data_IF_311302514984
#
_entry.id   IF_311302514984
#
_cell.length_a   1.000
_cell.length_b   1.000
_cell.length_c   1.000
_cell.angle_alpha   90.00
_cell.angle_beta   90.00
_cell.angle_gamma   90.00
#
_symmetry.space_group_name_H-M   'P 1'
#
loop_
_entity.id
_entity.type
_entity.pdbx_description
1 polymer ?
#
# COMPACT_ATOMS: atom_id res chain seq x y z
N UNK A 1 -49.80 10.93 -4.46
CA UNK A 1 -49.66 10.02 -3.03
C UNK A 1 -47.58 9.93 -3.38
N UNK A 2 -47.32 11.31 -2.71
CA UNK A 2 -45.48 11.13 -3.12
C UNK A 2 -44.99 10.50 -1.60
N UNK A 3 -43.91 10.19 -1.46
CA UNK A 3 -43.24 9.18 -0.18
C UNK A 3 -42.47 11.03 0.58
N UNK A 4 -42.91 10.26 1.78
CA UNK A 4 -42.98 11.80 3.24
C UNK A 4 -41.29 11.72 3.39
N UNK A 5 -40.56 12.69 2.93
CA UNK A 5 -38.87 12.80 3.64
C UNK A 5 -39.28 12.47 5.01
N UNK A 6 -38.13 11.93 6.09
CA UNK A 6 -38.50 12.20 7.30
C UNK A 6 -36.91 12.98 7.32
N UNK A 7 -36.96 14.19 8.54
CA UNK A 7 -35.64 14.62 8.67
C UNK A 7 -35.62 14.62 9.85
N UNK A 8 -34.68 13.73 10.45
CA UNK A 8 -34.10 13.51 11.80
C UNK A 8 -32.87 14.24 12.17
N UNK A 9 -32.57 14.99 12.49
CA UNK A 9 -31.64 15.87 13.01
C UNK A 9 -31.09 14.95 14.62
N UNK A 10 -29.84 14.29 14.23
CA UNK A 10 -29.03 14.44 15.31
C UNK A 10 -27.71 15.11 15.59
N UNK A 11 -28.27 15.59 16.99
CA UNK A 11 -27.60 16.14 17.63
C UNK A 11 -27.15 15.11 18.34
N UNK A 12 -25.73 14.91 18.41
CA UNK A 12 -24.61 13.99 19.64
C UNK A 12 -23.16 14.48 19.58
N UNK A 13 -22.65 14.80 20.82
CA UNK A 13 -21.56 14.94 21.49
C UNK A 13 -20.55 16.56 21.36
N UNK A 14 -20.90 17.18 23.02
CA UNK A 14 -19.63 18.16 22.94
C UNK A 14 -19.22 16.57 23.98
N UNK A 15 -18.02 16.87 24.12
CA UNK A 15 -17.12 15.94 24.55
C UNK A 15 -15.84 16.66 24.31
N UNK A 16 -15.05 17.43 25.39
CA UNK A 16 -13.65 18.04 25.31
C UNK A 16 -12.84 16.91 25.42
N UNK A 17 -12.01 16.69 24.57
CA UNK A 17 -10.83 15.82 25.25
C UNK A 17 -9.91 15.21 23.83
N UNK A 18 -8.81 15.69 23.31
CA UNK A 18 -8.26 15.69 22.48
C UNK A 18 -8.73 14.74 20.71
N UNK A 19 -8.94 15.55 20.12
CA UNK A 19 -9.94 15.31 18.61
C UNK A 19 -8.80 14.39 18.06
N UNK A 20 -8.96 12.94 18.01
CA UNK A 20 -8.36 12.02 16.97
C UNK A 20 -9.64 12.63 15.46
N UNK A 21 -8.80 12.83 14.51
CA UNK A 21 -9.69 13.24 13.33
C UNK A 21 -10.21 12.14 12.97
N UNK A 22 -11.97 12.24 13.04
CA UNK A 22 -12.81 11.89 12.24
C UNK A 22 -13.32 12.14 10.67
N UNK A 23 -13.76 11.00 10.38
CA UNK A 23 -13.66 11.07 8.60
C UNK A 23 -14.87 12.15 8.52
N UNK A 24 -15.28 12.51 9.59
CA UNK A 24 -16.14 14.22 9.27
C UNK A 24 -15.22 15.47 9.51
N UNK A 25 -13.96 15.47 10.13
CA UNK A 25 -13.23 16.08 10.26
C UNK A 25 -12.36 16.20 8.31
N UNK A 26 -11.83 15.32 8.14
CA UNK A 26 -10.87 14.92 6.77
C UNK A 26 -12.03 15.41 5.99
N UNK A 27 -13.87 14.86 5.88
CA UNK A 27 -14.49 15.64 4.63
C UNK A 27 -14.73 17.16 4.83
N UNK A 28 -14.78 17.67 6.17
CA UNK A 28 -14.39 18.87 6.52
C UNK A 28 -13.21 20.19 5.46
N UNK A 29 -12.16 19.08 6.05
CA UNK A 29 -11.01 19.52 5.47
C UNK A 29 -11.46 19.37 4.01
N UNK A 30 -11.57 18.00 3.36
CA UNK A 30 -11.67 18.28 1.70
C UNK A 30 -12.37 18.88 0.94
N UNK A 31 -13.26 19.78 1.76
CA UNK A 31 -14.86 20.57 1.43
C UNK A 31 -14.08 22.06 1.40
N UNK A 32 -13.04 22.14 2.12
CA UNK A 32 -12.06 24.13 2.16
C UNK A 32 -10.98 23.63 1.08
N UNK A 33 -10.90 23.07 0.05
CA UNK A 33 -9.46 22.74 -0.81
C UNK A 33 -9.68 24.28 -1.57
N UNK A 34 -8.32 24.38 -1.34
CA UNK A 34 -7.74 25.28 -2.53
C UNK A 34 -7.21 24.96 -3.48
N UNK A 35 -7.67 24.17 -3.64
CA UNK A 35 -7.16 23.78 -5.37
C UNK A 35 -6.23 22.99 -5.76
N UNK A 36 -5.40 22.23 -4.96
CA UNK A 36 -4.80 21.34 -4.56
C UNK A 36 -5.00 19.98 -4.94
N UNK A 37 -4.77 18.68 -5.39
CA UNK A 37 -5.13 17.47 -4.74
C UNK A 37 -4.70 17.44 -3.74
N UNK A 38 -5.96 16.85 -2.83
CA UNK A 38 -5.89 16.41 -1.30
C UNK A 38 -5.07 17.54 -0.36
N UNK A 39 -4.61 18.23 -0.89
CA UNK A 39 -4.18 19.98 0.14
C UNK A 39 -5.21 19.83 1.62
N UNK A 40 -6.41 19.35 1.40
CA UNK A 40 -6.99 19.13 2.54
C UNK A 40 -6.44 17.93 3.74
N UNK A 41 -6.36 16.83 2.92
CA UNK A 41 -5.75 15.90 3.86
C UNK A 41 -4.30 16.01 4.20
N UNK A 42 -3.48 16.23 3.39
CA UNK A 42 -2.17 16.24 3.14
C UNK A 42 -1.87 18.23 3.41
N UNK A 43 -2.35 18.59 4.41
CA UNK A 43 -2.39 20.09 4.73
C UNK A 43 -0.86 20.80 4.18
N UNK A 44 0.04 21.92 4.17
CA UNK A 44 0.72 22.94 4.13
C UNK A 44 1.70 22.29 5.46
N UNK A 45 0.48 22.69 6.51
CA UNK A 45 1.41 22.82 8.00
C UNK A 45 1.29 21.44 8.27
N UNK A 46 0.73 20.37 8.07
CA UNK A 46 1.27 19.14 8.42
C UNK A 46 2.83 18.88 7.50
N UNK A 47 2.81 19.16 6.24
CA UNK A 47 4.07 18.71 5.63
C UNK A 47 5.25 19.71 6.27
N UNK A 48 4.81 21.22 6.63
CA UNK A 48 5.93 21.87 7.49
C UNK A 48 5.99 21.46 8.84
N UNK A 49 5.22 20.52 9.49
CA UNK A 49 5.60 19.84 11.02
C UNK A 49 6.22 18.65 10.68
N UNK A 50 6.30 18.04 9.66
CA UNK A 50 7.54 17.04 9.30
C UNK A 50 8.53 17.30 9.14
N UNK A 51 8.27 18.51 8.01
CA UNK A 51 9.73 18.63 7.40
C UNK A 51 10.85 19.40 8.83
N UNK A 52 10.07 19.83 10.50
CA UNK A 52 10.43 20.74 10.95
C UNK A 52 11.30 19.54 12.17
N UNK A 53 10.39 18.45 12.16
CA UNK A 53 10.98 17.29 13.04
C UNK A 53 11.59 16.61 12.39
N UNK A 54 11.63 16.37 10.88
CA UNK A 54 13.18 16.04 10.35
C UNK A 54 14.56 17.08 10.66
N UNK A 55 14.61 18.29 11.00
CA UNK A 55 15.53 19.63 11.03
C UNK A 55 15.52 19.86 9.78
N UNK A 56 14.73 19.43 8.43
CA UNK A 56 14.82 20.07 7.24
C UNK A 56 14.63 21.57 7.02
N UNK A 57 16.01 21.92 7.05
CA UNK A 57 16.18 23.62 6.39
C UNK A 57 15.78 23.80 5.61
N UNK A 58 15.27 24.59 4.56
CA UNK A 58 15.66 25.24 3.14
C UNK A 58 14.95 27.13 2.53
N UNK A 59 15.60 26.97 1.87
CA UNK A 59 15.13 28.42 1.35
C UNK A 59 14.16 28.61 0.38
N UNK A 60 12.97 29.66 1.00
CA UNK A 60 11.93 29.84 0.34
C UNK A 60 11.77 30.01 -1.21
N UNK A 61 11.75 29.77 -2.07
CA UNK A 61 11.87 29.19 -3.50
C UNK A 61 10.89 28.73 -4.35
N UNK A 62 10.16 28.73 -5.60
CA UNK A 62 9.36 28.46 -6.51
C UNK A 62 9.12 26.88 -6.26
N UNK A 63 10.54 26.03 -5.96
CA UNK A 63 10.50 25.01 -5.91
C UNK A 63 10.82 24.56 -4.24
N UNK A 64 10.12 25.01 -3.11
CA UNK A 64 10.16 24.76 -2.00
C UNK A 64 9.54 23.21 -1.58
N UNK A 65 9.99 22.79 -1.05
CA UNK A 65 9.66 21.15 -0.41
C UNK A 65 8.22 20.90 -0.35
N UNK A 66 7.09 22.07 0.11
CA UNK A 66 5.98 21.96 -0.29
C UNK A 66 5.19 21.46 -1.88
N UNK A 67 6.09 22.31 -2.16
CA UNK A 67 6.07 22.64 -3.56
C UNK A 67 6.10 21.56 -4.43
N UNK A 68 7.67 21.07 -4.08
CA UNK A 68 7.89 19.84 -4.23
C UNK A 68 7.41 18.34 -4.26
N UNK A 69 7.01 18.33 -3.17
CA UNK A 69 6.24 17.16 -2.64
C UNK A 69 4.82 17.58 -3.41
N UNK A 70 3.98 18.29 -3.89
CA UNK A 70 2.92 18.21 -4.50
C UNK A 70 3.26 17.58 -5.88
N UNK A 71 4.13 18.58 -6.71
CA UNK A 71 4.62 18.07 -7.65
C UNK A 71 5.09 16.72 -8.43
N UNK A 72 5.59 16.44 -7.03
CA UNK A 72 6.29 14.96 -6.96
C UNK A 72 4.59 13.69 -7.13
N UNK A 73 4.12 14.18 -6.23
CA UNK A 73 1.85 13.20 -5.68
C UNK A 73 1.89 13.65 -7.55
N UNK A 74 1.56 14.81 -8.08
CA UNK A 74 1.34 14.91 -9.08
C UNK A 74 1.56 14.08 -10.19
N UNK A 75 2.69 13.78 -10.17
CA UNK A 75 3.82 12.84 -11.39
C UNK A 75 3.81 11.88 -11.06
N UNK A 76 3.53 11.39 -10.02
CA UNK A 76 3.24 9.58 -9.35
C UNK A 76 1.71 9.51 -10.30
N UNK A 77 0.99 10.58 -9.68
CA UNK A 77 -0.49 9.78 -10.06
C UNK A 77 -1.19 10.54 -11.72
N UNK A 78 -0.09 10.86 -12.34
CA UNK A 78 -0.32 10.89 -13.55
C UNK A 78 -0.13 9.72 -14.62
N UNK A 79 -0.60 9.46 -15.53
CA UNK A 79 -0.61 8.82 -16.10
C UNK A 79 1.12 8.26 -17.14
N UNK A 80 1.51 9.65 -17.86
CA UNK A 80 2.78 10.05 -17.86
C UNK A 80 4.06 10.11 -16.97
N UNK A 81 4.13 10.26 -15.71
CA UNK A 81 4.45 10.25 -14.75
C UNK A 81 6.45 10.70 -14.88
N UNK A 82 6.25 12.08 -15.99
CA UNK A 82 7.56 12.41 -16.40
C UNK A 82 7.49 13.87 -15.37
N UNK A 83 9.06 13.87 -15.24
CA UNK A 83 9.22 15.35 -14.85
C UNK A 83 8.53 16.82 -15.51
N UNK A 84 8.16 16.49 -17.11
CA UNK A 84 8.26 17.93 -17.59
C UNK A 84 6.20 18.17 -17.36
N UNK A 85 5.85 16.74 -17.36
CA UNK A 85 4.48 16.88 -17.30
C UNK A 85 4.20 17.83 -15.61
N UNK A 86 4.73 17.43 -14.95
CA UNK A 86 4.49 18.30 -13.31
C UNK A 86 5.06 19.51 -13.31
N UNK A 87 6.32 20.14 -13.83
CA UNK A 87 6.64 21.02 -14.14
C UNK A 87 5.44 21.86 -14.97
N UNK A 88 4.82 21.42 -15.86
CA UNK A 88 3.70 22.12 -16.59
C UNK A 88 2.86 22.07 -15.87
N UNK A 89 2.22 21.33 -14.99
CA UNK A 89 1.03 21.45 -13.99
C UNK A 89 1.50 22.47 -12.88
N UNK A 90 2.97 22.38 -12.37
CA UNK A 90 2.80 23.68 -11.09
C UNK A 90 3.23 24.97 -12.22
N UNK A 91 3.28 25.11 -13.17
CA UNK A 91 3.63 26.60 -14.11
C UNK A 91 2.12 26.66 -14.68
N UNK A 92 1.38 25.99 -14.30
CA UNK A 92 -0.12 26.54 -14.95
C UNK A 92 -1.44 26.97 -13.43
N UNK A 93 -0.81 26.02 -12.21
CA UNK A 93 -1.05 25.97 -11.27
C UNK A 93 -0.94 27.95 -10.77
N UNK A 94 0.52 27.85 -10.54
CA UNK A 94 1.26 29.42 -10.21
C UNK A 94 0.29 30.43 -11.11
N UNK A 95 0.32 30.16 -12.72
CA UNK A 95 -0.04 31.16 -13.55
C UNK A 95 -1.73 31.64 -13.34
N UNK A 96 -2.27 30.46 -13.14
CA UNK A 96 -4.09 30.41 -12.48
C UNK A 96 -4.04 31.34 -11.22
N UNK A 97 -3.08 31.05 -10.15
CA UNK A 97 -3.16 32.15 -9.02
C UNK A 97 -2.80 33.54 -8.87
N UNK A 98 -2.22 33.82 -10.49
CA UNK A 98 -2.00 35.42 -10.47
C UNK A 98 -0.26 34.93 -10.02
N UNK A 99 0.60 34.55 -9.58
CA UNK A 99 2.08 33.75 -9.06
C UNK A 99 2.59 33.95 -10.40
N UNK A 100 3.84 34.41 -10.77
CA UNK A 100 4.95 34.72 -11.68
C UNK A 100 5.55 33.35 -11.80
N UNK A 101 5.33 32.63 -13.11
CA UNK A 101 5.63 31.65 -13.78
C UNK A 101 7.51 31.31 -13.56
N UNK A 102 7.02 30.00 -13.77
CA UNK A 102 8.99 29.44 -13.99
C UNK A 102 9.37 29.24 -15.14
N UNK A 103 10.22 28.44 -15.12
CA UNK A 103 11.12 28.20 -16.14
C UNK A 103 10.52 26.80 -16.37
N UNK A 104 10.26 26.29 -17.81
CA UNK A 104 9.59 24.99 -18.31
C UNK A 104 10.95 23.91 -17.96
N UNK A 105 12.05 24.65 -17.74
CA UNK A 105 12.98 23.31 -17.52
C UNK A 105 13.32 22.78 -16.25
N UNK A 106 13.28 21.42 -16.35
CA UNK A 106 12.76 20.41 -15.24
C UNK A 106 14.01 20.00 -13.99
N UNK A 107 15.53 21.06 -14.62
CA UNK A 107 16.05 20.73 -13.83
C UNK A 107 15.99 21.14 -12.49
N UNK A 108 15.76 22.19 -12.42
CA UNK A 108 15.23 23.03 -11.08
C UNK A 108 14.30 22.00 -10.48
N UNK A 109 13.67 21.67 -11.16
CA UNK A 109 12.53 20.69 -9.79
C UNK A 109 13.22 19.32 -9.45
N UNK A 110 14.01 18.44 -10.44
CA UNK A 110 14.76 17.54 -10.21
C UNK A 110 16.05 17.83 -9.23
N UNK A 111 16.41 18.86 -9.07
CA UNK A 111 17.18 19.16 -7.86
C UNK A 111 16.65 19.40 -6.84
N UNK A 112 16.12 20.17 -6.64
CA UNK A 112 14.58 20.06 -5.92
C UNK A 112 14.03 18.54 -4.91
N UNK A 113 13.60 17.73 -5.79
CA UNK A 113 13.35 16.34 -5.40
C UNK A 113 14.10 15.51 -4.96
N UNK A 114 15.20 16.04 -5.74
CA UNK A 114 16.68 14.93 -4.92
C UNK A 114 17.26 15.64 -3.61
N UNK A 115 16.85 16.84 -2.92
CA UNK A 115 17.23 17.36 -1.72
C UNK A 115 15.93 16.79 -0.46
N UNK A 116 15.26 16.53 -1.37
CA UNK A 116 13.76 16.46 -0.20
C UNK A 116 14.55 14.73 0.51
N UNK A 117 14.18 14.60 2.03
CA UNK A 117 14.80 13.53 2.73
C UNK A 117 13.58 12.54 2.51
N UNK A 118 14.06 11.34 2.28
CA UNK A 118 13.28 9.92 1.76
C UNK A 118 12.49 9.53 3.48
N UNK A 119 12.80 9.72 4.57
CA UNK A 119 12.44 10.16 5.98
C UNK A 119 11.03 11.16 5.87
N UNK A 120 11.11 11.80 5.11
CA UNK A 120 9.76 13.15 4.97
C UNK A 120 9.01 12.31 4.41
N UNK A 121 8.72 11.62 3.37
CA UNK A 121 8.37 11.21 2.80
C UNK A 121 7.69 9.99 3.24
N UNK A 122 8.43 9.36 4.11
CA UNK A 122 8.04 7.60 4.01
C UNK A 122 7.28 8.05 5.39
N UNK A 123 7.61 9.61 6.72
CA UNK A 123 6.56 9.61 7.72
C UNK A 123 5.11 10.41 6.97
N UNK A 124 5.00 11.48 5.86
CA UNK A 124 4.43 11.86 5.36
C UNK A 124 3.00 10.56 5.17
N UNK A 125 3.82 9.14 4.55
CA UNK A 125 2.96 8.53 4.32
C UNK A 125 2.50 7.38 4.82
N UNK A 126 3.27 7.02 5.96
CA UNK A 126 3.02 6.53 7.63
C UNK A 126 1.81 6.86 8.16
N UNK A 127 2.14 8.81 8.70
CA UNK A 127 0.84 9.61 9.31
C UNK A 127 -0.11 8.89 8.39
N UNK A 128 -0.27 9.65 7.10
CA UNK A 128 -1.82 9.62 6.37
C UNK A 128 -2.22 8.21 6.47
N UNK A 129 -1.84 6.77 6.57
CA UNK A 129 -2.37 5.68 7.06
C UNK A 129 -2.56 5.68 8.17
N UNK A 130 -1.96 5.80 9.28
CA UNK A 130 -2.46 5.85 10.17
C UNK A 130 -3.36 6.97 10.77
N UNK A 131 -3.58 8.13 10.76
CA UNK A 131 -4.60 9.08 10.52
C UNK A 131 -5.89 8.22 10.00
N UNK A 132 -5.66 7.96 8.89
CA UNK A 132 -6.74 6.51 8.41
C UNK A 132 -7.34 5.06 9.25
N UNK A 133 -6.19 4.87 9.76
CA UNK A 133 -6.60 3.74 10.42
C UNK A 133 -7.27 4.17 11.60
N UNK A 134 -7.02 4.89 12.32
CA UNK A 134 -7.53 5.67 13.72
C UNK A 134 -8.75 6.14 13.40
N UNK A 135 -9.14 6.92 12.53
CA UNK A 135 -10.62 7.44 11.60
C UNK A 135 -11.92 6.44 11.35
N UNK A 136 -11.14 5.39 11.11
CA UNK A 136 -12.33 4.68 10.60
C UNK A 136 -13.27 3.91 11.72
N UNK A 137 -14.49 3.98 11.72
CA UNK A 137 -15.35 3.09 12.22
C UNK A 137 -14.82 1.33 13.22
N UNK A 138 -15.34 1.41 14.23
CA UNK A 138 -15.00 0.48 14.79
C UNK A 138 -15.58 -0.95 14.37
N UNK A 139 -16.79 -1.00 13.45
CA UNK A 139 -17.41 -1.57 12.78
C UNK A 139 -16.69 -2.07 11.41
N UNK A 140 -15.57 -2.00 11.16
CA UNK A 140 -14.70 -2.08 9.95
C UNK A 140 -13.63 -2.72 10.07
N UNK A 141 -13.16 -2.67 11.61
CA UNK A 141 -12.20 -3.76 12.18
C UNK A 141 -13.00 -4.91 12.88
N UNK A 142 -11.74 -6.13 12.13
CA UNK A 142 -12.06 -7.52 12.15
C UNK A 142 -12.17 -7.34 14.07
N UNK A 143 -13.82 -7.69 14.59
CA UNK A 143 -13.69 -7.81 16.28
C UNK A 143 -12.99 -6.71 17.04
N UNK A 144 -13.60 -5.80 16.12
CA UNK A 144 -12.60 -4.50 17.17
C UNK A 144 -11.29 -4.38 16.98
N UNK A 145 -10.69 -5.30 16.45
CA UNK A 145 -9.14 -5.47 16.19
C UNK A 145 -8.62 -4.91 15.41
N UNK A 146 -7.52 -3.83 15.04
CA UNK A 146 -6.80 -4.08 13.35
C UNK A 146 -6.12 -5.32 13.29
N UNK A 147 -6.39 -5.46 11.94
CA UNK A 147 -5.63 -6.42 11.51
C UNK A 147 -4.99 -6.16 9.81
N UNK A 148 -3.76 -6.42 9.89
CA UNK A 148 -2.86 -6.29 9.16
C UNK A 148 -2.88 -7.31 7.93
N UNK A 149 -2.63 -6.99 6.50
CA UNK A 149 -1.61 -8.12 5.56
C UNK A 149 -0.52 -7.51 5.19
N UNK A 150 0.40 -8.61 5.72
CA UNK A 150 1.39 -8.78 4.74
C UNK A 150 1.63 -9.70 4.35
N UNK A 151 2.74 -8.78 2.54
CA UNK A 151 2.90 -9.75 1.88
C UNK A 151 4.30 -9.15 0.63
N UNK A 152 4.39 -9.64 0.15
CA UNK A 152 5.71 -9.33 -0.74
C UNK A 152 5.69 -9.12 -2.64
N UNK A 153 6.19 -8.78 -2.94
CA UNK A 153 6.55 -8.25 -4.54
C UNK A 153 7.53 -7.62 -5.01
N UNK A 154 7.81 -7.48 -6.30
CA UNK A 154 9.00 -6.86 -7.12
C UNK A 154 9.07 -5.25 -7.46
N UNK A 155 9.72 -4.94 -7.87
CA UNK A 155 9.76 -3.63 -8.77
C UNK A 155 10.77 -3.67 -9.62
N UNK A 156 10.85 -3.15 -11.11
CA UNK A 156 12.00 -2.96 -11.41
C UNK A 156 11.96 -1.38 -11.69
N UNK A 157 13.33 -0.65 -12.20
CA UNK A 157 13.79 0.05 -11.93
C UNK A 157 15.31 0.83 -13.44
N UNK A 158 15.28 1.57 -13.94
CA UNK A 158 15.85 2.15 -15.12
C UNK A 158 17.23 1.12 -14.50
N UNK A 159 18.14 0.89 -15.77
CA UNK A 159 19.20 0.19 -16.40
C UNK A 159 20.31 1.09 -16.16
N UNK A 160 20.59 1.44 -14.68
CA UNK A 160 21.83 2.60 -14.32
C UNK A 160 22.75 1.84 -13.55
N UNK A 161 24.50 2.30 -13.91
CA UNK A 161 24.96 1.40 -12.89
C UNK A 161 24.47 1.62 -11.17
N UNK A 162 24.31 2.88 -10.90
CA UNK A 162 23.81 2.87 -9.27
C UNK A 162 23.08 2.05 -9.37
N UNK A 163 21.76 1.86 -9.96
CA UNK A 163 20.54 1.07 -9.18
C UNK A 163 21.22 -0.47 -9.97
N UNK A 164 22.06 -0.72 -10.37
CA UNK A 164 22.73 -2.39 -10.91
C UNK A 164 23.08 -2.64 -9.79
N UNK A 165 24.01 -1.37 -9.27
CA UNK A 165 25.00 -1.82 -7.72
C UNK A 165 24.30 -1.82 -6.34
N UNK A 166 22.73 -1.20 -6.54
CA UNK A 166 22.19 -1.92 -5.25
C UNK A 166 21.18 -2.30 -5.77
N UNK A 167 20.89 -3.07 -6.54
CA UNK A 167 19.61 -3.90 -7.19
C UNK A 167 19.62 -4.47 -8.29
N UNK A 168 20.93 -5.50 -7.76
CA UNK A 168 21.35 -6.11 -9.51
C UNK A 168 20.25 -6.84 -10.02
N UNK A 169 19.78 -7.06 -11.59
CA UNK A 169 18.93 -8.00 -11.73
C UNK A 169 19.15 -9.29 -11.60
N UNK A 170 18.22 -10.18 -11.80
CA UNK A 170 18.42 -11.38 -11.71
C UNK A 170 19.37 -12.50 -12.07
N UNK A 171 19.94 -13.49 -11.52
CA UNK A 171 21.23 -14.43 -12.10
C UNK A 171 20.87 -14.80 -13.17
N UNK A 172 19.44 -15.19 -13.20
CA UNK A 172 19.20 -16.21 -14.54
C UNK A 172 18.91 -15.38 -15.90
N UNK A 173 19.16 -14.50 -15.88
CA UNK A 173 19.33 -13.70 -17.02
C UNK A 173 20.94 -12.94 -17.45
N UNK A 174 20.90 -13.34 -18.88
CA UNK A 174 22.78 -13.18 -19.14
C UNK A 174 22.86 -11.42 -18.54
N UNK A 175 24.11 -11.28 -18.37
CA UNK A 175 24.95 -9.74 -17.81
C UNK A 175 23.82 -9.01 -18.71
N UNK A 176 23.75 -7.37 -18.22
CA UNK A 176 23.34 -6.79 -19.14
C UNK A 176 22.09 -6.51 -19.86
N UNK A 177 21.59 -8.22 -20.00
CA UNK A 177 19.97 -7.63 -20.31
C UNK A 177 18.88 -7.70 -19.55
N UNK A 178 19.26 -7.48 -18.57
CA UNK A 178 18.37 -8.11 -17.14
C UNK A 178 18.33 -5.89 -16.68
N UNK A 179 16.58 -5.75 -16.04
CA UNK A 179 17.15 -4.58 -15.35
C UNK A 179 16.70 -5.23 -13.87
N UNK A 180 17.38 -4.02 -13.25
CA UNK A 180 17.34 -3.61 -11.85
C UNK A 180 16.31 -3.60 -10.74
N UNK A 181 16.54 -5.17 -9.86
CA UNK A 181 15.24 -5.44 -9.83
C UNK A 181 15.19 -5.31 -7.62
N UNK A 182 14.33 -4.62 -7.52
CA UNK A 182 13.99 -4.71 -5.82
C UNK A 182 12.85 -5.39 -5.28
N UNK A 183 12.96 -6.30 -4.22
CA UNK A 183 11.94 -6.49 -3.45
C UNK A 183 11.54 -6.08 -2.68
N UNK A 184 10.03 -5.73 -2.44
CA UNK A 184 9.48 -5.02 -1.45
C UNK A 184 8.48 -6.15 -0.56
N UNK A 185 8.33 -5.99 0.52
CA UNK A 185 7.19 -6.11 1.41
C UNK A 185 6.42 -4.94 2.20
N UNK A 186 4.96 -5.48 2.26
CA UNK A 186 4.33 -4.52 2.68
C UNK A 186 3.31 -4.44 3.62
N UNK A 187 3.26 -3.43 4.53
CA UNK A 187 2.21 -3.67 5.34
C UNK A 187 0.49 -3.06 5.40
N UNK A 188 -0.56 -4.11 4.48
CA UNK A 188 -1.77 -3.12 4.52
C UNK A 188 -2.79 -3.26 5.76
N UNK A 189 -3.27 -2.17 5.61
CA UNK A 189 -4.90 -2.37 6.96
C UNK A 189 -5.60 -3.79 6.25
N UNK A 190 -6.20 -4.09 6.22
CA UNK A 190 -7.44 -4.84 6.13
C UNK A 190 -8.65 -3.83 6.01
N UNK A 191 -8.76 -3.04 6.85
CA UNK A 191 -10.15 -2.31 6.89
C UNK A 191 -10.50 -1.54 5.88
N UNK A 192 -8.67 -0.70 5.69
CA UNK A 192 -9.03 0.46 4.87
C UNK A 192 -8.09 0.42 3.53
N UNK A 193 -7.27 -0.76 3.53
CA UNK A 193 -6.72 -1.04 2.34
C UNK A 193 -5.35 0.28 2.36
N UNK A 194 -4.96 0.82 3.20
CA UNK A 194 -4.19 1.66 3.64
C UNK A 194 -2.41 0.85 3.83
N UNK A 195 -1.50 1.68 2.85
CA UNK A 195 0.16 0.78 3.01
C UNK A 195 0.62 1.38 4.33
N UNK A 196 0.84 0.76 5.59
CA UNK A 196 1.26 1.20 6.98
C UNK A 196 2.41 1.12 6.57
N UNK A 197 3.55 0.71 6.45
CA UNK A 197 4.92 0.06 5.79
C UNK A 197 5.32 -0.83 4.78
N UNK A 198 6.64 -0.13 4.55
CA UNK A 198 7.26 -0.48 3.63
C UNK A 198 8.51 -1.03 3.43
N UNK A 199 9.27 -2.53 3.68
CA UNK A 199 10.86 -2.59 3.39
C UNK A 199 11.01 -3.07 2.11
N UNK A 200 12.28 -2.44 1.74
CA UNK A 200 12.57 -2.38 0.60
C UNK A 200 14.18 -3.56 0.50
N UNK A 201 14.41 -4.34 -0.39
CA UNK A 201 15.83 -4.73 -0.55
C UNK A 201 16.74 -5.05 -1.83
N UNK A 202 17.40 -5.69 -1.99
CA UNK A 202 18.15 -6.36 -3.60
C UNK A 202 16.60 -7.50 -3.76
N UNK A 203 16.42 -7.90 -5.09
CA UNK A 203 15.54 -9.21 -5.11
C UNK A 203 16.46 -10.39 -4.64
N UNK A 204 17.90 -10.25 -4.96
CA UNK A 204 19.09 -11.27 -4.20
C UNK A 204 20.00 -11.20 -2.95
N UNK A 205 20.00 -11.92 -2.05
CA UNK A 205 21.21 -11.66 -1.04
C UNK A 205 20.62 -11.86 0.24
N UNK A 206 21.81 -12.28 0.94
CA UNK A 206 21.66 -12.56 2.72
C UNK A 206 20.48 -11.71 3.21
N UNK A 207 19.20 -11.78 4.01
CA UNK A 207 18.58 -10.97 4.74
C UNK A 207 18.09 -10.14 3.84
N UNK A 208 17.07 -10.43 2.21
CA UNK A 208 16.58 -9.53 1.37
C UNK A 208 15.61 -10.34 1.17
N UNK A 209 14.91 -11.66 2.12
CA UNK A 209 13.84 -12.17 1.84
C UNK A 209 12.69 -11.58 2.45
N UNK A 210 11.19 -12.09 2.03
CA UNK A 210 9.90 -11.08 2.39
C UNK A 210 9.99 -11.22 3.88
N UNK A 211 10.92 -12.10 4.75
CA UNK A 211 10.62 -12.84 5.65
C UNK A 211 11.60 -11.32 6.70
N UNK A 212 13.06 -11.53 6.13
CA UNK A 212 13.89 -10.56 6.73
C UNK A 212 13.22 -8.83 6.56
N UNK A 213 12.57 -8.80 5.09
CA UNK A 213 12.24 -7.79 5.22
C UNK A 213 10.34 -7.24 6.30
N UNK A 214 9.55 -8.44 6.43
CA UNK A 214 8.98 -8.14 7.32
C UNK A 214 9.22 -8.02 9.10
N UNK A 215 10.67 -8.37 9.37
CA UNK A 215 11.11 -8.28 10.71
C UNK A 215 11.53 -6.59 10.88
N UNK A 216 11.48 -5.92 9.81
CA UNK A 216 12.06 -4.51 10.15
C UNK A 216 10.97 -3.65 9.99
N UNK A 217 9.58 -4.15 9.85
CA UNK A 217 8.32 -3.20 10.40
C UNK A 217 7.23 -4.03 11.42
N UNK A 218 8.19 -4.69 12.30
CA UNK A 218 7.42 -4.98 13.81
C UNK A 218 7.11 -4.19 14.37
N UNK A 219 8.16 -2.45 14.24
CA UNK A 219 7.55 -1.49 15.31
C UNK A 219 6.31 -0.91 14.48
N UNK A 220 5.97 -1.28 13.84
CA UNK A 220 4.82 -0.36 13.26
C UNK A 220 3.55 -1.27 13.50
N UNK A 221 3.51 -2.24 14.22
CA UNK A 221 2.46 -2.83 14.21
C UNK A 221 2.20 -2.97 15.82
N UNK A 222 0.71 -2.47 17.19
CA UNK A 222 0.66 -2.28 18.14
C UNK A 222 0.27 -3.51 18.39
N UNK A 223 0.50 -3.62 20.03
CA UNK A 223 -0.31 -4.66 20.60
C UNK A 223 -1.40 -4.72 20.63
N UNK A 224 -2.13 -6.16 20.73
CA UNK A 224 -3.66 -6.05 19.98
C UNK A 224 -4.12 -6.74 18.59
N UNK A 225 -3.42 -6.20 17.85
CA UNK A 225 -2.98 -5.93 15.86
C UNK A 225 -3.00 -7.57 15.78
N UNK A 226 -3.80 -7.79 14.81
CA UNK A 226 -3.69 -9.15 13.44
C UNK A 226 -3.12 -9.07 12.48
N UNK A 227 -2.13 -10.18 12.36
CA UNK A 227 -1.50 -10.32 11.11
C UNK A 227 -1.68 -11.19 10.23
N UNK A 228 -2.35 -11.10 9.24
CA UNK A 228 -2.75 -12.14 8.45
C UNK A 228 -1.49 -12.59 6.81
N UNK A 229 -1.25 -13.51 7.08
CA UNK A 229 -0.28 -13.94 6.35
C UNK A 229 -0.20 -14.94 5.05
N UNK A 230 0.79 -15.52 4.02
CA UNK A 230 0.79 -16.76 3.59
C UNK A 230 1.24 -17.75 4.09
N UNK A 231 1.77 -19.07 3.33
CA UNK A 231 2.45 -19.73 3.84
C UNK A 231 3.93 -19.28 4.33
N UNK A 232 4.61 -18.87 3.26
CA UNK A 232 5.63 -18.23 3.55
C UNK A 232 6.07 -17.54 5.03
N UNK A 233 5.07 -17.26 5.63
CA UNK A 233 5.43 -16.64 7.27
C UNK A 233 4.95 -17.31 8.53
N UNK A 234 4.18 -18.27 8.09
CA UNK A 234 4.69 -19.97 8.70
C UNK A 234 5.60 -20.21 9.26
N UNK A 235 6.56 -19.28 10.34
CA UNK A 235 7.27 -19.53 10.95
C UNK A 235 7.67 -19.44 12.26
N UNK A 236 8.10 -20.24 12.78
CA UNK A 236 7.85 -20.69 14.62
C UNK A 236 8.65 -19.02 15.30
N UNK A 237 10.28 -18.63 14.53
CA UNK A 237 10.55 -17.12 14.99
C UNK A 237 10.00 -16.39 14.71
N UNK A 238 8.88 -16.03 13.65
CA UNK A 238 8.11 -15.18 13.34
C UNK A 238 6.96 -15.38 14.16
N UNK A 239 6.40 -15.89 14.57
CA UNK A 239 4.87 -16.12 15.54
C UNK A 239 5.25 -15.60 16.74
N UNK A 240 6.52 -16.69 17.46
CA UNK A 240 6.94 -15.67 18.65
C UNK A 240 7.33 -14.53 18.80
N UNK A 241 8.10 -13.46 17.89
CA UNK A 241 8.67 -12.28 17.39
C UNK A 241 7.35 -11.79 18.04
N UNK A 242 5.73 -11.73 16.83
CA UNK A 242 4.48 -11.29 17.23
C UNK A 242 3.80 -11.94 18.45
N UNK A 243 3.98 -12.77 19.17
CA UNK A 243 2.82 -13.19 20.14
C UNK A 243 3.42 -12.47 21.49
N UNK A 244 4.80 -12.21 21.72
CA UNK A 244 5.83 -11.69 22.95
C UNK A 244 5.57 -10.23 22.80
N UNK A 245 5.08 -9.94 21.40
CA UNK A 245 4.76 -8.33 21.27
C UNK A 245 3.30 -8.51 21.23
N UNK A 246 2.07 -9.16 21.88
CA UNK A 246 0.78 -9.28 22.11
C UNK A 246 0.01 -8.75 20.34
N UNK A 247 0.87 -9.72 19.14
CA UNK A 247 0.50 -9.50 18.36
C UNK A 247 -0.02 -10.88 17.64
N UNK A 248 -1.30 -11.07 17.34
CA UNK A 248 -1.74 -12.46 16.89
C UNK A 248 -1.16 -12.49 15.40
N UNK A 249 -1.16 -13.49 14.99
CA UNK A 249 -1.22 -14.13 13.24
C UNK A 249 -1.90 -15.61 12.76
N UNK A 250 -2.63 -15.06 11.41
CA UNK A 250 -3.18 -15.91 11.01
C UNK A 250 -2.36 -16.02 9.76
N UNK A 251 -2.25 -17.49 9.52
CA UNK A 251 -1.90 -18.16 8.67
C UNK A 251 -1.83 -19.09 7.74
N UNK A 252 -1.42 -19.53 6.50
CA UNK A 252 -1.79 -20.71 5.91
C UNK A 252 -0.29 -21.46 6.43
N UNK A 253 -0.69 -22.72 7.11
CA UNK A 253 0.54 -23.84 7.43
C UNK A 253 0.91 -24.38 6.35
N UNK A 254 2.19 -24.19 5.83
CA UNK A 254 3.02 -24.87 4.71
C UNK A 254 2.94 -26.32 4.99
N UNK A 255 3.43 -26.76 6.15
CA UNK A 255 3.56 -28.37 6.37
C UNK A 255 2.65 -28.92 7.79
N UNK A 256 2.13 -30.04 7.39
CA UNK A 256 2.08 -30.79 9.05
C UNK A 256 2.99 -30.40 9.53
N UNK A 257 3.82 -29.60 10.54
CA UNK A 257 4.26 -29.61 11.61
C UNK A 257 3.53 -30.65 12.39
N UNK A 258 4.43 -31.79 12.85
CA UNK A 258 3.94 -32.59 13.62
C UNK A 258 3.62 -32.10 14.82
N UNK A 259 3.25 -31.19 15.18
CA UNK A 259 2.40 -30.61 16.72
C UNK A 259 1.66 -31.54 17.30
N UNK A 260 2.03 -31.88 18.57
CA UNK A 260 1.24 -33.41 19.49
C UNK A 260 0.15 -32.32 19.72
N UNK A 261 -0.80 -33.16 19.37
CA UNK A 261 -2.44 -32.59 19.61
C UNK A 261 -2.35 -32.65 21.08
N UNK A 262 -2.95 -31.61 21.49
CA UNK A 262 -3.28 -31.45 22.98
C UNK A 262 -4.99 -31.64 23.17
N UNK A 263 -5.76 -31.28 22.06
CA UNK A 263 -7.23 -31.48 22.42
C UNK A 263 -7.84 -30.87 21.13
N UNK A 264 -8.88 -31.70 20.79
CA UNK A 264 -10.23 -31.97 19.99
C UNK A 264 -10.98 -30.81 20.35
N UNK A 265 -11.17 -30.00 19.40
CA UNK A 265 -12.50 -29.44 19.36
C UNK A 265 -13.07 -29.41 18.16
N UNK A 266 -14.34 -30.23 18.18
CA UNK A 266 -14.92 -30.23 17.08
C UNK A 266 -15.14 -29.13 15.83
N UNK A 267 -15.75 -28.08 16.34
CA UNK A 267 -16.31 -26.87 15.53
C UNK A 267 -15.04 -25.38 15.49
N UNK A 268 -13.82 -25.50 16.83
CA UNK A 268 -13.42 -24.34 16.82
C UNK A 268 -11.90 -24.87 15.84
N UNK A 269 -11.93 -25.71 15.53
CA UNK A 269 -10.05 -25.91 15.19
C UNK A 269 -9.62 -26.64 16.60
N UNK A 270 -8.32 -27.55 16.14
CA UNK A 270 -7.51 -28.26 16.85
C UNK A 270 -6.48 -27.34 17.81
N UNK A 271 -6.45 -27.51 19.20
CA UNK A 271 -5.16 -26.75 19.57
C UNK A 271 -3.88 -28.02 19.62
N UNK A 272 -2.87 -27.49 18.81
CA UNK A 272 -1.77 -27.97 18.75
C UNK A 272 -0.59 -27.55 19.49
N UNK A 273 0.56 -28.29 20.06
CA UNK A 273 1.65 -27.29 19.74
C UNK A 273 2.92 -27.51 18.76
N UNK A 274 3.46 -26.45 18.75
CA UNK A 274 4.68 -26.44 18.19
C UNK A 274 5.70 -26.73 18.80
N UNK A 275 6.91 -27.64 18.40
CA UNK A 275 8.24 -27.41 19.06
C UNK A 275 9.08 -26.46 18.28
N UNK A 276 10.08 -26.47 19.12
CA UNK A 276 10.83 -24.98 18.40
C UNK A 276 11.93 -26.03 17.47
N UNK A 277 11.60 -25.60 15.63
CA UNK A 277 12.85 -26.44 15.12
C UNK A 277 14.17 -26.09 15.37
N UNK A 278 15.26 -26.46 14.36
CA UNK A 278 16.24 -27.01 14.74
C UNK A 278 17.03 -25.38 14.77
N UNK A 279 17.91 -24.69 14.98
CA UNK A 279 18.53 -23.70 14.99
C UNK A 279 18.60 -22.85 13.68
N UNK A 280 18.32 -22.16 13.09
CA UNK A 280 18.74 -21.31 11.59
C UNK A 280 19.92 -20.81 11.65
N UNK A 281 20.46 -21.21 10.43
CA UNK A 281 21.64 -21.33 9.83
C UNK A 281 21.85 -19.15 9.76
N UNK A 282 23.06 -18.58 10.73
CA UNK A 282 23.21 -17.61 11.03
C UNK A 282 22.82 -17.01 12.52
N UNK A 283 21.76 -17.85 12.78
CA UNK A 283 21.20 -17.07 14.45
C UNK A 283 22.24 -18.09 15.37
N UNK A 284 22.60 -17.00 16.37
CA UNK A 284 23.52 -16.78 17.65
C UNK A 284 22.98 -18.10 18.49
N UNK A 285 23.68 -18.97 19.28
CA UNK A 285 23.49 -20.03 20.22
C UNK A 285 22.54 -19.29 21.47
N UNK A 286 23.17 -17.76 21.81
CA UNK A 286 22.25 -17.21 22.84
C UNK A 286 20.76 -16.51 22.55
N UNK A 287 20.72 -16.03 20.92
CA UNK A 287 19.51 -15.61 20.01
C UNK A 287 18.57 -16.97 20.53
N UNK A 288 18.79 -18.10 19.92
CA UNK A 288 18.09 -19.62 19.68
C UNK A 288 17.37 -20.05 21.05
N UNK A 289 18.47 -19.59 21.89
CA UNK A 289 18.27 -20.24 23.59
C UNK A 289 17.45 -18.71 24.26
N UNK A 290 16.94 -17.61 24.02
CA UNK A 290 16.00 -16.98 24.32
C UNK A 290 14.62 -17.29 23.43
N UNK A 291 14.44 -18.29 22.36
CA UNK A 291 12.92 -18.41 21.98
C UNK A 291 12.68 -19.56 22.99
N UNK A 292 11.55 -20.05 23.31
CA UNK A 292 10.84 -21.12 24.08
C UNK A 292 10.72 -22.57 23.44
N UNK A 293 10.76 -23.21 23.93
CA UNK A 293 10.88 -25.02 23.90
C UNK A 293 9.80 -25.51 22.47
N UNK A 294 8.96 -24.67 23.50
CA UNK A 294 7.27 -25.12 22.14
C UNK A 294 5.73 -23.72 22.10
N UNK A 295 5.81 -23.34 21.32
CA UNK A 295 4.60 -22.44 21.24
C UNK A 295 3.02 -23.25 21.12
N UNK A 296 2.01 -23.12 21.92
CA UNK A 296 0.79 -23.44 21.40
C UNK A 296 -0.07 -22.57 20.46
N UNK A 297 -0.43 -23.35 19.76
CA UNK A 297 -0.93 -22.94 18.41
C UNK A 297 -2.64 -23.65 18.67
N UNK A 298 -3.60 -22.92 17.29
CA UNK A 298 -4.93 -23.03 16.89
C UNK A 298 -4.43 -23.68 15.89
N UNK A 299 -5.01 -24.54 15.27
CA UNK A 299 -5.03 -24.77 13.69
C UNK A 299 -7.00 -25.17 13.39
N UNK A 300 -7.02 -24.77 12.46
CA UNK A 300 -8.31 -24.63 11.29
C UNK A 300 -8.27 -24.67 9.94
N UNK A 301 -9.43 -26.16 9.83
CA UNK A 301 -9.46 -26.44 8.46
C UNK A 301 -10.67 -25.82 8.03
N UNK A 302 -9.81 -24.94 6.65
CA UNK A 302 -10.44 -24.30 5.91
C UNK A 302 -10.94 -25.05 4.64
N UNK A 303 -12.10 -24.87 3.82
CA UNK A 303 -12.22 -25.59 2.39
C UNK A 303 -12.11 -24.22 1.81
N UNK A 304 -11.01 -24.45 0.32
CA UNK A 304 -10.87 -23.47 -0.53
C UNK A 304 -11.32 -24.28 -2.01
N UNK A 305 -11.48 -23.73 -2.87
CA UNK A 305 -11.58 -24.30 -4.34
C UNK A 305 -10.63 -24.04 -5.18
N UNK A 306 -10.13 -25.29 -5.89
CA UNK A 306 -8.78 -25.16 -6.29
C UNK A 306 -9.19 -24.30 -8.01
N UNK A 307 -8.10 -24.79 -8.54
CA UNK A 307 -8.28 -24.20 -10.18
C UNK A 307 -9.10 -24.96 -11.14
N UNK A 308 -9.26 -26.04 -10.89
CA UNK A 308 -10.60 -27.36 -11.29
C UNK A 308 -11.83 -26.59 -10.55
N UNK A 309 -12.05 -25.59 -9.72
CA UNK A 309 -13.07 -26.01 -8.52
C UNK A 309 -13.36 -26.97 -7.70
N UNK A 310 -12.55 -27.72 -7.59
CA UNK A 310 -12.56 -28.36 -6.32
C UNK A 310 -12.38 -28.26 -5.40
N UNK A 311 -12.81 -28.66 -4.34
CA UNK A 311 -12.92 -28.57 -2.64
C UNK A 311 -11.77 -29.16 -2.70
N UNK A 312 -10.53 -28.48 -2.16
CA UNK A 312 -9.19 -28.82 -1.24
C UNK A 312 -9.55 -28.08 -0.11
N UNK A 313 -8.84 -28.96 0.89
CA UNK A 313 -8.73 -28.46 2.02
C UNK A 313 -7.56 -27.92 2.65
N UNK A 314 -7.23 -27.03 3.73
CA UNK A 314 -5.96 -26.60 3.72
C UNK A 314 -6.04 -26.16 5.62
N UNK A 315 -4.95 -26.10 5.89
CA UNK A 315 -4.80 -25.71 7.07
C UNK A 315 -4.28 -24.51 7.40
N UNK A 316 -4.99 -23.94 8.36
CA UNK A 316 -4.71 -22.03 8.59
C UNK A 316 -4.16 -22.03 10.29
N UNK A 317 -3.28 -21.73 10.67
CA UNK A 317 -2.69 -21.86 12.16
C UNK A 317 -2.71 -20.54 12.88
N UNK A 318 -3.28 -20.35 14.08
CA UNK A 318 -3.10 -18.79 14.58
C UNK A 318 -2.66 -18.95 15.66
N UNK A 319 -2.04 -18.30 16.68
CA UNK A 319 -2.03 -17.51 18.18
C UNK A 319 -3.69 -17.31 18.41
N UNK A 320 -4.34 -16.91 17.79
CA UNK A 320 -5.45 -16.84 18.88
C UNK A 320 -6.28 -17.61 19.11
N UNK A 321 -6.36 -18.05 20.33
CA UNK A 321 -6.36 -19.38 21.43
C UNK A 321 -8.17 -18.69 21.87
N UNK A 322 -8.63 -17.83 21.96
CA UNK A 322 -10.21 -17.72 22.20
C UNK A 322 -11.12 -18.35 21.42
N UNK A 323 -11.63 -18.83 22.23
CA UNK A 323 -12.85 -19.94 21.63
C UNK A 323 -14.22 -19.24 21.23
N UNK A 324 -14.21 -17.93 21.96
CA UNK A 324 -15.27 -17.42 21.43
C UNK A 324 -15.45 -16.48 19.82
N UNK A 325 -13.91 -16.73 19.17
CA UNK A 325 -13.77 -16.42 17.99
C UNK A 325 -14.19 -18.36 17.13
N UNK A 326 -14.86 -18.46 16.66
CA UNK A 326 -14.54 -19.24 15.67
C UNK A 326 -14.05 -20.16 15.01
N UNK A 327 -13.76 -21.10 14.63
CA UNK A 327 -12.75 -21.42 13.24
C UNK A 327 -13.46 -21.00 12.04
N UNK A 328 -14.64 -21.05 11.92
CA UNK A 328 -15.67 -20.21 10.49
C UNK A 328 -14.49 -18.52 10.39
N UNK A 329 -14.62 -18.13 11.43
CA UNK A 329 -14.44 -16.56 11.44
C UNK A 329 -12.80 -16.15 11.49
N UNK A 330 -12.04 -17.50 12.00
CA UNK A 330 -10.51 -17.36 11.64
C UNK A 330 -10.50 -17.90 9.95
N UNK A 331 -10.94 -18.73 9.35
CA UNK A 331 -11.48 -18.97 7.82
C UNK A 331 -11.72 -18.55 7.09
N UNK A 332 -12.70 -17.34 7.53
CA UNK A 332 -13.08 -15.80 6.58
C UNK A 332 -12.38 -15.11 6.50
N UNK A 333 -11.71 -14.32 8.03
CA UNK A 333 -10.28 -13.89 7.83
C UNK A 333 -9.29 -13.99 6.95
N UNK A 334 -8.91 -15.44 7.11
CA UNK A 334 -7.89 -16.07 6.11
C UNK A 334 -8.10 -15.37 4.27
N UNK A 335 -8.97 -15.96 4.23
CA UNK A 335 -9.73 -16.03 2.75
C UNK A 335 -9.51 -14.26 2.52
N UNK A 336 -9.48 -13.42 3.23
CA UNK A 336 -9.16 -11.60 2.99
C UNK A 336 -7.80 -11.18 2.46
N UNK A 337 -7.23 -12.31 3.17
CA UNK A 337 -5.50 -11.96 2.87
C UNK A 337 -5.67 -11.75 1.31
N UNK A 338 -6.71 -11.77 0.39
CA UNK A 338 -6.64 -12.00 -1.18
C UNK A 338 -6.64 -10.54 -1.23
N UNK A 339 -6.84 -9.47 -0.48
CA UNK A 339 -7.57 -8.09 -0.49
C UNK A 339 -6.06 -7.28 -0.49
N UNK A 340 -4.82 -8.02 -0.25
CA UNK A 340 -3.77 -7.50 0.08
C UNK A 340 -3.07 -7.85 -1.44
N UNK A 341 -3.60 -8.46 -2.06
CA UNK A 341 -3.03 -8.96 -3.51
C UNK A 341 -3.65 -7.99 -4.57
N UNK A 342 -4.98 -7.13 -4.11
CA UNK A 342 -5.51 -6.96 -4.67
C UNK A 342 -4.71 -5.56 -4.72
N UNK A 343 -4.34 -5.16 -3.40
CA UNK A 343 -3.76 -3.61 -3.10
C UNK A 343 -2.54 -4.05 -3.67
N UNK A 344 -1.98 -4.58 -3.94
CA UNK A 344 -0.32 -4.54 -4.30
C UNK A 344 -0.82 -3.90 -5.82
N UNK A 345 -1.72 -5.12 -6.60
CA UNK A 345 -1.96 -5.11 -8.05
C UNK A 345 -2.53 -3.21 -7.86
N UNK A 346 -3.26 -3.11 -7.19
CA UNK A 346 -3.30 -1.07 -7.58
C UNK A 346 -2.55 -0.29 -7.40
N UNK A 347 -1.30 -0.74 -5.92
CA UNK A 347 0.08 0.10 -6.21
C UNK A 347 0.90 -0.30 -7.71
N UNK A 348 1.17 -1.37 -8.03
CA UNK A 348 1.91 -1.59 -8.96
C UNK A 348 1.23 -1.37 -10.24
N UNK A 349 0.03 -1.95 -10.97
CA UNK A 349 -0.69 -1.90 -12.24
C UNK A 349 -1.27 -0.39 -11.92
N UNK A 350 -2.01 -0.02 -11.39
CA UNK A 350 -3.35 0.80 -11.29
C UNK A 350 -2.36 2.32 -11.45
N UNK A 351 -1.43 2.60 -10.08
CA UNK A 351 -0.12 3.71 -10.21
C UNK A 351 1.20 3.41 -10.72
N UNK A 352 1.34 2.53 -11.49
CA UNK A 352 2.42 2.06 -12.76
C UNK A 352 3.61 1.80 -11.49
N UNK A 353 3.65 1.92 -10.39
CA UNK A 353 5.12 1.37 -9.67
C UNK A 353 6.15 -0.13 -9.63
N UNK A 354 5.12 -0.87 -10.59
CA UNK A 354 5.95 -1.69 -11.18
C UNK A 354 6.98 -1.89 -12.08
N UNK A 355 7.08 -0.80 -12.23
CA UNK A 355 7.97 -0.26 -13.12
C UNK A 355 8.63 1.45 -13.13
N UNK A 356 9.63 1.57 -11.88
CA UNK A 356 10.29 2.90 -11.48
C UNK A 356 10.44 4.04 -12.45
N UNK A 357 11.15 4.73 -12.32
CA UNK A 357 11.84 6.01 -13.34
C UNK A 357 12.74 6.42 -13.04
N UNK A 358 13.09 6.79 -11.73
CA UNK A 358 14.36 7.37 -10.76
C UNK A 358 15.33 6.42 -10.83
N UNK A 359 16.56 7.13 -11.36
CA UNK A 359 17.91 6.75 -12.10
C UNK A 359 19.02 6.20 -10.93
N UNK A 360 18.52 6.77 -9.59
CA UNK A 360 19.64 6.50 -8.60
C UNK A 360 18.61 5.75 -7.29
N UNK A 361 19.42 5.10 -6.63
CA UNK A 361 18.72 4.41 -5.65
C UNK A 361 18.19 5.21 -4.59
N UNK A 362 19.17 6.31 -3.96
CA UNK A 362 18.36 7.05 -3.60
C UNK A 362 16.76 8.10 -3.72
N UNK A 363 17.06 8.18 -5.49
CA UNK A 363 15.70 8.61 -5.84
C UNK A 363 14.56 7.40 -5.93
N UNK A 364 14.96 6.67 -6.33
CA UNK A 364 14.14 4.98 -6.49
C UNK A 364 13.32 5.07 -4.84
N UNK A 365 13.94 4.68 -3.91
CA UNK A 365 13.24 5.15 -2.32
C UNK A 365 12.08 6.50 -2.44
N UNK A 366 12.66 7.92 -2.92
CA UNK A 366 11.58 8.63 -2.80
C UNK A 366 10.85 8.76 -3.42
N UNK A 367 10.86 8.00 -4.84
CA UNK A 367 9.70 7.58 -5.68
C UNK A 367 8.36 6.60 -5.21
N UNK A 368 9.30 5.53 -4.57
CA UNK A 368 8.55 4.53 -3.73
C UNK A 368 7.84 5.29 -2.96
N UNK A 369 8.05 6.14 -1.72
CA UNK A 369 7.34 6.69 -0.74
C UNK A 369 6.39 7.70 -1.33
N UNK A 370 6.53 7.84 -2.65
CA UNK A 370 5.78 8.94 -2.85
C UNK A 370 4.10 8.52 -3.36
N UNK A 371 4.57 6.93 -3.90
CA UNK A 371 3.86 6.23 -4.86
C UNK A 371 2.80 5.81 -3.27
N UNK A 372 3.34 5.49 -2.52
CA UNK A 372 2.62 5.23 -1.02
C UNK A 372 1.73 6.45 -0.63
N UNK A 373 2.76 7.15 -0.43
CA UNK A 373 1.71 8.53 0.01
C UNK A 373 0.52 8.79 -0.22
N UNK A 374 0.73 8.98 -2.34
CA UNK A 374 -0.04 9.00 -3.20
C UNK A 374 -1.41 8.15 -2.92
N UNK A 375 -1.07 6.57 -2.64
CA UNK A 375 -2.06 5.72 -2.70
C UNK A 375 -2.55 5.71 -1.73
N UNK A 376 -1.90 6.06 -0.13
CA UNK A 376 -2.32 6.65 1.28
C UNK A 376 -3.52 7.53 0.83
N UNK A 377 -3.28 8.97 0.37
CA UNK A 377 -4.27 10.20 0.39
C UNK A 377 -5.71 9.74 -0.90
N UNK A 378 -5.24 8.68 -1.60
CA UNK A 378 -6.45 7.83 -2.65
C UNK A 378 -7.62 6.97 -1.53
N UNK A 379 -6.42 6.02 -0.91
CA UNK A 379 -7.45 5.47 0.23
C UNK A 379 -8.53 6.33 1.14
N UNK A 380 -7.77 7.71 1.62
CA UNK A 380 -8.53 8.09 2.66
C UNK A 380 -9.98 8.76 1.99
N UNK A 381 -9.72 9.56 0.84
CA UNK A 381 -10.96 9.98 -0.19
C UNK A 381 -11.63 8.63 -0.62
N UNK A 382 -11.26 7.33 -0.29
CA UNK A 382 -12.17 6.58 -0.97
C UNK A 382 -12.66 5.89 0.81
N UNK A 383 -12.45 6.20 2.04
CA UNK A 383 -13.11 6.04 2.98
C UNK A 383 -13.95 7.03 3.40
N UNK A 384 -13.90 8.05 2.96
CA UNK A 384 -14.45 9.49 3.03
C UNK A 384 -16.14 9.12 2.01
N UNK A 385 -15.77 8.69 1.32
CA UNK A 385 -16.99 8.00 0.15
C UNK A 385 -17.51 6.93 0.49
N UNK A 386 -17.05 6.00 0.99
CA UNK A 386 -17.64 4.88 1.65
C UNK A 386 -18.59 5.16 3.16
N UNK A 387 -18.14 5.96 3.82
CA UNK A 387 -18.68 6.10 4.91
C UNK A 387 -19.69 7.05 4.75
N UNK A 388 -19.88 7.96 3.82
CA UNK A 388 -21.19 8.62 3.32
C UNK A 388 -22.39 7.91 2.61
N UNK A 389 -21.77 7.00 2.46
CA UNK A 389 -22.67 5.90 1.27
C UNK A 389 -23.16 4.50 2.31
N UNK A 390 -22.37 4.61 3.68
CA UNK A 390 -22.24 3.62 4.33
C UNK A 390 -22.18 2.06 3.44
N UNK A 391 -21.07 2.52 3.22
CA UNK A 391 -20.10 1.21 2.74
C UNK A 391 -19.10 0.90 2.82
N UNK A 392 -18.57 -0.35 3.35
CA UNK A 392 -17.07 -0.55 3.43
C UNK A 392 -16.34 -0.26 2.53
N UNK A 393 -15.03 0.62 3.14
CA UNK A 393 -14.26 1.48 2.07
C UNK A 393 -13.39 0.00 0.95
N UNK A 394 -13.39 -1.31 1.43
CA UNK A 394 -12.94 -2.56 0.87
C UNK A 394 -13.59 -2.35 -0.64
N UNK A 395 -15.20 -2.30 -0.15
CA UNK A 395 -16.01 -2.51 -1.84
C UNK A 395 -16.07 -1.74 -2.45
N UNK A 396 -15.50 -0.45 -2.54
CA UNK A 396 -14.90 1.19 -3.27
C UNK A 396 -13.79 0.09 -4.09
N UNK A 397 -14.00 0.46 -5.46
CA UNK A 397 -12.96 0.58 -6.61
C UNK A 397 -11.65 1.61 -6.48
N UNK A 398 -10.42 0.78 -6.20
CA UNK A 398 -9.50 1.91 -6.19
C UNK A 398 -9.46 2.56 -7.76
N UNK A 399 -9.33 1.56 -8.98
CA UNK A 399 -9.00 2.35 -10.26
C UNK A 399 -10.70 3.10 -10.49
N UNK A 400 -11.34 3.05 -10.56
CA UNK A 400 -12.71 3.81 -10.51
C UNK A 400 -12.56 5.01 -9.41
N UNK A 401 -11.97 5.34 -7.96
CA UNK A 401 -11.65 6.66 -7.57
C UNK A 401 -10.34 7.24 -8.18
N UNK A 402 -9.39 6.48 -8.29
CA UNK A 402 -8.34 7.35 -9.54
C UNK A 402 -9.12 7.92 -10.58
N UNK A 403 -10.13 7.65 -11.39
CA UNK A 403 -10.39 7.82 -12.95
C UNK A 403 -11.34 9.09 -12.31
N UNK A 404 -12.04 8.87 -11.25
CA UNK A 404 -12.74 9.71 -10.86
C UNK A 404 -12.17 11.29 -10.20
N UNK A 405 -11.71 11.09 -9.59
CA UNK A 405 -10.76 12.05 -8.70
C UNK A 405 -10.02 13.13 -10.16
N UNK A 406 -9.27 12.12 -11.07
CA UNK A 406 -8.70 12.64 -11.70
C UNK A 406 -9.73 13.61 -12.89
N UNK A 407 -10.91 13.24 -13.07
CA UNK A 407 -11.71 13.84 -13.93
C UNK A 407 -12.58 15.03 -13.22
N UNK A 408 -12.73 14.95 -11.92
CA UNK A 408 -13.00 15.90 -10.73
C UNK A 408 -12.19 17.02 -10.19
N UNK A 409 -10.97 16.61 -10.00
CA UNK A 409 -10.04 17.16 -9.56
C UNK A 409 -9.26 18.59 -10.07
N UNK A 410 -9.36 18.67 -11.69
CA UNK A 410 -9.12 20.28 -12.31
C UNK A 410 -10.33 20.98 -12.40
N UNK A 411 -11.22 20.43 -12.24
CA UNK A 411 -13.06 21.67 -11.82
C UNK A 411 -13.02 21.78 -10.54
N UNK A 412 -12.51 21.01 -9.85
CA UNK A 412 -13.19 21.63 -8.25
C UNK A 412 -11.86 22.58 -8.10
N UNK A 413 -10.49 22.37 -8.62
CA UNK A 413 -9.22 23.56 -8.56
C UNK A 413 -9.88 24.81 -9.11
N UNK A 414 -10.72 24.51 -10.70
CA UNK A 414 -11.12 26.08 -11.71
C UNK A 414 -12.26 26.56 -10.81
N UNK A 415 -12.93 25.66 -9.87
CA UNK A 415 -14.42 26.41 -9.57
C UNK A 415 -14.07 27.62 -8.20
N UNK A 416 -15.00 28.53 -8.31
CA UNK A 416 -15.39 29.63 -7.32
C UNK A 416 -15.56 28.52 -5.93
N UNK A 417 -15.12 29.19 -4.70
CA UNK A 417 -15.45 28.86 -3.47
C UNK A 417 -16.82 27.99 -2.96
N UNK A 418 -18.17 28.77 -3.37
CA UNK A 418 -19.44 28.10 -3.19
C UNK A 418 -20.06 27.33 -4.07
N UNK A 419 -19.28 26.95 -5.64
CA UNK A 419 -19.24 25.83 -5.95
C UNK A 419 -18.74 24.47 -6.17
N UNK A 420 -17.71 24.80 -4.80
CA UNK A 420 -16.15 23.39 -4.92
C UNK A 420 -16.96 22.25 -3.71
N UNK A 421 -18.19 22.55 -3.16
CA UNK A 421 -18.87 21.94 -2.06
C UNK A 421 -19.62 20.63 -2.74
N UNK A 422 -20.52 21.26 -3.87
CA UNK A 422 -21.30 20.44 -4.58
C UNK A 422 -20.67 19.46 -5.87
N UNK A 423 -19.67 19.98 -6.04
CA UNK A 423 -18.37 18.91 -7.01
C UNK A 423 -17.64 18.20 -6.44
N UNK A 424 -17.37 17.86 -5.01
CA UNK A 424 -16.90 17.07 -4.06
C UNK A 424 -17.78 16.38 -3.73
N UNK A 425 -19.20 16.73 -3.55
CA UNK A 425 -20.05 15.92 -3.17
C UNK A 425 -20.57 14.85 -4.55
N UNK A 426 -20.86 14.94 -5.65
CA UNK A 426 -20.66 14.71 -6.73
C UNK A 426 -19.26 13.80 -7.03
N UNK A 427 -18.04 14.34 -6.75
CA UNK A 427 -17.02 13.44 -6.66
C UNK A 427 -17.06 11.97 -5.52
N UNK A 428 -17.68 12.54 -4.78
CA UNK A 428 -17.53 11.45 -2.95
C UNK A 428 -18.68 10.31 -3.67
N UNK A 429 -20.08 10.68 -4.21
CA UNK A 429 -21.00 9.59 -4.36
C UNK A 429 -20.78 8.89 -5.88
N UNK A 430 -19.94 9.32 -6.61
CA UNK A 430 -19.20 8.68 -7.98
C UNK A 430 -18.41 8.04 -7.54
N UNK A 431 -17.61 8.15 -6.37
CA UNK A 431 -16.29 6.97 -6.04
C UNK A 431 -17.10 6.04 -5.75
N UNK A 432 -17.89 6.42 -4.77
CA UNK A 432 -19.09 4.89 -3.84
C UNK A 432 -19.96 3.97 -5.00
N UNK A 433 -20.24 4.90 -5.66
CA UNK A 433 -20.99 4.19 -7.00
C UNK A 433 -19.51 2.86 -7.77
N UNK A 434 -18.80 3.36 -7.96
CA UNK A 434 -17.66 2.48 -8.33
C UNK A 434 -17.35 1.33 -7.30
N UNK A 435 -17.96 0.26 -7.71
CA UNK A 435 -17.68 -1.02 -6.54
C UNK A 435 -16.90 -1.78 -7.28
N UNK A 436 -16.04 -2.33 -6.13
CA UNK A 436 -15.18 -3.66 -6.78
C UNK A 436 -16.69 -4.89 -7.07
N UNK A 437 -16.68 -5.24 -8.34
CA UNK A 437 -17.46 -6.47 -8.91
C UNK A 437 -17.08 -7.94 -8.03
N UNK A 438 -18.40 -7.99 -7.50
CA UNK A 438 -18.68 -9.00 -6.84
C UNK A 438 -19.35 -10.35 -7.98
N UNK A 439 -18.06 -11.42 -8.12
CA UNK A 439 -18.14 -12.30 -8.89
C UNK A 439 -18.29 -13.62 -8.25
N UNK A 440 -19.33 -14.07 -7.36
CA UNK A 440 -18.94 -15.35 -6.67
C UNK A 440 -18.82 -16.23 -7.96
N UNK A 441 -18.15 -17.45 -7.63
CA UNK A 441 -18.02 -18.13 -8.72
C UNK A 441 -17.29 -18.46 -9.94
N UNK A 442 -16.29 -16.77 -9.92
CA UNK A 442 -16.05 -16.80 -11.26
C UNK A 442 -14.26 -17.54 -11.09
N UNK A 443 -14.20 -18.21 -12.26
CA UNK A 443 -13.08 -18.64 -12.43
C UNK A 443 -11.84 -18.17 -13.82
N UNK A 444 -10.83 -17.94 -13.45
CA UNK A 444 -10.47 -17.43 -14.82
C UNK A 444 -8.57 -18.07 -14.35
N UNK A 445 -9.10 -18.68 -15.76
CA UNK A 445 -7.39 -19.26 -16.22
C UNK A 445 -6.11 -17.81 -16.16
N UNK A 446 -4.80 -18.31 -15.12
CA UNK A 446 -4.18 -17.52 -15.24
C UNK A 446 -3.50 -17.23 -16.79
N UNK A 447 -3.88 -17.46 -17.69
CA UNK A 447 -3.01 -18.14 -18.67
C UNK A 447 -4.23 -16.18 -19.48
N UNK A 448 -3.04 -15.37 -20.47
CA UNK A 448 -4.22 -14.66 -21.60
C UNK A 448 -2.99 -14.81 -22.67
N UNK A 449 -3.70 -14.22 -23.90
CA UNK A 449 -3.03 -14.36 -25.18
C UNK A 449 -2.37 -13.63 -25.40
N UNK A 450 -0.86 -13.54 -25.55
CA UNK A 450 -0.29 -12.78 -25.69
C UNK A 450 -0.03 -11.34 -26.91
N UNK A 451 0.17 -10.11 -26.66
CA UNK A 451 0.43 -9.19 -27.87
C UNK A 451 1.36 -9.68 -28.85
N UNK A 452 1.90 -9.37 -29.84
CA UNK A 452 3.02 -9.48 -30.27
C UNK A 452 3.32 -8.34 -30.13
N UNK A 453 4.84 -8.13 -30.25
CA UNK A 453 5.45 -6.97 -29.41
C UNK A 453 6.33 -6.30 -30.58
N UNK A 454 6.59 -5.27 -30.71
CA UNK A 454 7.08 -4.53 -32.12
C UNK A 454 8.50 -4.84 -32.31
N UNK A 455 9.29 -4.96 -31.48
CA UNK A 455 10.76 -5.38 -31.47
C UNK A 455 10.96 -6.82 -30.76
N UNK A 456 12.06 -7.80 -31.81
CA UNK A 456 12.45 -8.58 -30.73
C UNK A 456 13.46 -8.32 -29.56
N UNK A 457 13.38 -9.33 -29.09
CA UNK A 457 14.14 -9.39 -27.46
C UNK A 457 15.42 -9.23 -27.46
N UNK A 458 16.16 -8.40 -26.82
CA UNK A 458 17.94 -8.31 -27.19
C UNK A 458 18.37 -9.65 -26.66
N UNK A 459 19.27 -9.99 -27.61
CA UNK A 459 19.83 -11.30 -26.99
C UNK A 459 21.37 -11.48 -26.61
N UNK A 460 22.06 -9.88 -26.61
CA UNK A 460 23.11 -9.34 -26.03
C UNK A 460 23.07 -7.79 -25.47
N UNK A 461 23.63 -7.42 -24.80
CA UNK A 461 23.92 -6.31 -24.23
C UNK A 461 23.44 -4.93 -25.21
N UNK A 462 22.82 -3.72 -25.25
CA UNK A 462 22.84 -3.41 -26.17
C UNK A 462 23.75 -2.49 -26.76
N UNK A 463 24.37 -2.13 -26.51
CA UNK A 463 26.22 -1.38 -27.08
C UNK A 463 26.83 -2.45 -27.59
N UNK A 464 26.46 -3.37 -27.90
CA UNK A 464 27.28 -4.80 -28.18
C UNK A 464 26.37 -5.32 -29.42
N UNK A 465 24.89 -5.13 -29.28
CA UNK A 465 23.98 -4.97 -30.10
C UNK A 465 24.51 -4.64 -31.66
N UNK A 466 24.56 -4.91 -32.81
CA UNK A 466 25.01 -4.53 -33.86
C UNK A 466 23.33 -4.34 -34.78
N UNK A 467 22.45 -4.31 -34.34
CA UNK A 467 20.90 -4.60 -34.90
C UNK A 467 20.67 -2.82 -34.95
N UNK A 468 20.47 -2.68 -36.51
CA UNK A 468 20.46 -1.44 -37.32
C UNK A 468 18.81 -0.99 -36.52
N UNK A 469 19.23 0.28 -36.01
CA UNK A 469 17.75 1.03 -36.11
C UNK A 469 16.90 0.99 -37.32
N UNK A 470 16.26 0.08 -37.58
CA UNK A 470 15.39 0.53 -38.46
C UNK A 470 14.34 1.48 -38.80
N UNK A 471 14.88 2.55 -39.32
CA UNK A 471 14.14 3.99 -39.42
C UNK A 471 13.55 3.86 -40.66
N UNK A 472 13.61 2.81 -41.29
CA UNK A 472 12.84 2.75 -42.69
C UNK A 472 11.28 2.14 -43.04
N UNK A 473 10.85 1.92 -41.36
CA UNK A 473 9.02 1.26 -41.55
C UNK A 473 8.05 2.84 -41.22
N UNK A 474 8.53 3.63 -41.36
CA UNK A 474 7.83 4.69 -40.99
C UNK A 474 8.08 5.91 -42.10
N UNK A 475 7.53 5.29 -43.27
CA UNK A 475 7.11 6.49 -44.25
C UNK A 475 5.59 5.60 -45.05
#
# INVERSE_FOLDING_TARGET
MGPVFYSGGWNRWQLEGDSMASLDTVRARFARNEGLPFADILTEASIRDVLNEHGFTYRDRVFSPVTTIWGFLSQVLSEDHSCRDAVSRIIAHRAANGHAVCSPNTASYCNARSRLLTSVLSTLATQTAEELQTSVDRQWKWNGRSVFIVDGSSVSMPDTPENQQMYPQVPQQATGLGFPLARITVLLSLATGACHDLAIASYQGKGTGEKSLFRRMYDTLKSGDVVVADALFDDYFIVWELYKRNIDIVARAQYERVGSRISETSSEGDIIVWQRPNKPRGMTGAQYRSYPKSLVMRQVTVDARDKNNRVQQFKVVTTILNVSIDGTQIGDLFERRWEGEVDIRSIKSTMQMDILRCKTPDMVHKEIWTHLLAYNLLRTVMAVAADENDIEPRKVSFKGAKQALTAFAPKIEAAQPENRAPLIDALLTTIAYHRVGNRPGRWEPRARKRRPKHAARLTQPRHISKLPHNRSKWF
#
